data_IF_866192791154
#
_entry.id   IF_866192791154
#
_cell.length_a   1.000
_cell.length_b   1.000
_cell.length_c   1.000
_cell.angle_alpha   90.00
_cell.angle_beta   90.00
_cell.angle_gamma   90.00
#
_symmetry.space_group_name_H-M   'P 1'
#
loop_
_entity.id
_entity.type
_entity.pdbx_description
1 polymer ?
#
# COMPACT_ATOMS: atom_id res chain seq x y z
N UNK A 1 21.05 18.87 5.42
CA UNK A 1 20.41 18.92 4.39
C UNK A 1 20.78 17.49 3.45
N UNK A 2 21.79 16.63 3.40
CA UNK A 2 21.56 15.49 2.79
C UNK A 2 20.67 14.45 3.58
N UNK A 3 20.49 14.09 4.95
CA UNK A 3 20.16 13.46 5.72
C UNK A 3 18.10 13.24 4.71
N UNK A 4 17.68 14.71 4.88
CA UNK A 4 16.86 14.98 4.52
C UNK A 4 16.05 14.38 2.83
N UNK A 5 17.22 14.93 2.12
CA UNK A 5 16.78 14.63 0.68
C UNK A 5 16.84 13.02 0.51
N UNK A 6 17.92 12.28 1.23
CA UNK A 6 17.81 10.66 1.34
C UNK A 6 16.84 10.27 1.35
N UNK A 7 15.77 10.57 2.67
CA UNK A 7 14.52 10.32 3.30
C UNK A 7 13.69 10.44 2.49
N UNK A 8 13.36 11.76 1.48
CA UNK A 8 12.19 11.97 0.80
C UNK A 8 12.83 11.26 -0.89
N UNK A 9 14.05 10.93 -0.87
CA UNK A 9 14.45 10.18 -2.07
C UNK A 9 13.80 8.78 -2.22
N UNK A 10 13.96 8.20 -0.62
CA UNK A 10 13.44 6.72 -0.75
C UNK A 10 11.58 6.78 -0.63
N UNK A 11 11.20 7.85 -0.15
CA UNK A 11 9.31 8.11 -0.21
C UNK A 11 9.38 8.22 -1.81
N UNK A 12 10.07 8.87 -2.58
CA UNK A 12 9.62 8.99 -3.61
C UNK A 12 9.28 7.85 -4.21
N UNK A 13 10.77 7.12 -4.23
CA UNK A 13 11.01 5.87 -4.91
C UNK A 13 9.93 4.67 -4.54
N UNK A 14 9.50 5.00 -2.93
CA UNK A 14 8.01 3.90 -3.45
C UNK A 14 7.55 4.52 -3.76
N UNK A 15 6.95 5.66 -3.92
CA UNK A 15 5.98 5.95 -4.76
C UNK A 15 5.75 5.88 -6.35
N UNK A 16 7.14 5.62 -7.09
CA UNK A 16 7.28 5.15 -8.33
C UNK A 16 6.98 4.28 -8.54
N UNK A 17 7.49 3.30 -7.64
CA UNK A 17 6.33 1.21 -7.86
C UNK A 17 5.12 1.80 -7.46
N UNK A 18 4.42 2.95 -6.60
CA UNK A 18 3.26 2.43 -6.52
C UNK A 18 2.80 2.97 -7.87
N UNK A 19 3.07 3.99 -8.28
CA UNK A 19 2.37 4.01 -9.67
C UNK A 19 2.55 3.45 -10.46
N UNK A 20 3.79 2.65 -10.82
CA UNK A 20 4.14 1.81 -12.01
C UNK A 20 3.24 0.63 -12.11
N UNK A 21 2.80 0.06 -10.80
CA UNK A 21 1.91 -0.95 -10.44
C UNK A 21 0.66 -0.50 -11.04
N UNK A 22 0.27 0.86 -10.82
CA UNK A 22 -1.19 1.35 -11.12
C UNK A 22 -1.27 1.29 -12.90
N UNK A 23 -0.09 1.83 -13.41
CA UNK A 23 0.23 2.20 -14.60
C UNK A 23 0.12 0.94 -15.52
N UNK A 24 0.73 -0.16 -14.89
CA UNK A 24 0.48 -1.72 -15.39
C UNK A 24 -0.43 -2.42 -15.16
N UNK A 25 -1.32 -2.11 -14.24
CA UNK A 25 -2.72 -2.48 -14.08
C UNK A 25 -3.81 -1.77 -15.07
N UNK A 26 -3.85 -0.29 -14.86
CA UNK A 26 -4.54 0.04 -15.89
C UNK A 26 -4.11 -0.29 -17.71
N UNK A 27 -2.73 -0.22 -18.37
CA UNK A 27 -2.46 -0.51 -19.75
C UNK A 27 -2.76 -1.98 -20.06
N UNK A 28 -2.57 -2.86 -19.01
CA UNK A 28 -2.88 -4.30 -19.40
C UNK A 28 -4.67 -4.16 -19.15
N UNK A 29 -5.37 -3.73 -18.54
CA UNK A 29 -6.81 -3.78 -17.98
C UNK A 29 -7.61 -2.94 -19.27
N UNK A 30 -6.89 -1.68 -20.29
CA UNK A 30 -7.25 -1.46 -21.10
C UNK A 30 -7.52 -2.18 -22.07
N UNK A 31 -6.27 -2.60 -22.37
CA UNK A 31 -5.79 -3.84 -23.65
C UNK A 31 -6.86 -5.21 -23.96
N UNK A 32 -7.31 -5.20 -22.31
CA UNK A 32 -8.40 -6.44 -22.38
C UNK A 32 -9.83 -6.13 -21.87
N UNK A 33 -9.88 -4.54 -21.70
CA UNK A 33 -11.38 -3.88 -21.67
C UNK A 33 -11.84 -4.94 -20.28
N UNK A 34 -11.13 -5.26 -19.79
CA UNK A 34 -11.34 -5.82 -17.79
C UNK A 34 -10.64 -5.51 -17.13
N UNK A 35 -11.14 -5.35 -16.03
CA UNK A 35 -10.39 -5.12 -14.81
C UNK A 35 -9.27 -6.50 -14.44
N UNK A 36 -7.99 -6.35 -14.73
CA UNK A 36 -7.00 -7.42 -14.52
C UNK A 36 -6.35 -6.96 -12.93
N UNK A 37 -6.05 -7.88 -12.83
CA UNK A 37 -4.87 -8.59 -11.90
C UNK A 37 -4.12 -8.87 -12.14
N UNK A 38 -2.84 -8.18 -12.59
CA UNK A 38 -1.36 -8.87 -13.24
C UNK A 38 -0.42 -9.22 -12.19
N UNK A 39 0.85 -9.84 -12.27
CA UNK A 39 1.57 -10.25 -11.20
C UNK A 39 2.57 -8.82 -11.13
N UNK A 40 2.58 -8.14 -11.53
CA UNK A 40 3.65 -6.92 -11.62
C UNK A 40 3.38 -6.17 -10.74
N UNK A 41 1.86 -5.67 -10.78
CA UNK A 41 0.85 -5.29 -10.08
C UNK A 41 1.23 -5.15 -8.54
N UNK A 42 1.25 -6.50 -7.97
CA UNK A 42 1.48 -6.95 -6.75
C UNK A 42 3.29 -7.02 -6.50
N UNK A 43 4.03 -7.70 -7.64
CA UNK A 43 5.75 -7.14 -7.04
C UNK A 43 6.28 -5.72 -6.65
N UNK A 44 5.54 -4.59 -7.62
CA UNK A 44 5.74 -3.33 -7.25
C UNK A 44 5.14 -3.19 -5.99
N UNK A 45 3.90 -3.38 -5.90
CA UNK A 45 3.35 -3.07 -4.18
C UNK A 45 3.87 -3.71 -3.37
N UNK A 46 4.27 -4.59 -3.26
CA UNK A 46 5.84 -5.16 -2.34
C UNK A 46 6.80 -4.19 -2.21
N UNK A 47 7.13 -3.68 -3.34
CA UNK A 47 8.74 -3.01 -3.40
C UNK A 47 8.53 -2.04 -3.13
N UNK A 48 7.55 -0.77 -2.96
CA UNK A 48 6.83 0.16 -2.71
C UNK A 48 6.34 0.05 -1.27
N UNK A 49 5.81 -1.06 -0.94
CA UNK A 49 5.72 -1.22 0.81
C UNK A 49 6.64 -0.79 1.77
N UNK A 50 7.93 -1.56 0.80
CA UNK A 50 9.22 -2.24 1.58
C UNK A 50 9.64 -1.06 1.72
N UNK A 51 9.76 -0.01 0.94
CA UNK A 51 10.24 1.08 0.32
C UNK A 51 9.66 2.20 1.85
N UNK A 52 8.02 2.10 1.56
CA UNK A 52 7.29 3.00 2.10
C UNK A 52 7.28 2.91 3.98
N UNK A 53 7.81 1.65 3.82
CA UNK A 53 7.90 0.85 5.74
C UNK A 53 9.19 1.64 6.05
N UNK A 54 10.59 1.89 5.24
CA UNK A 54 11.76 2.59 5.97
C UNK A 54 11.13 3.92 5.93
N UNK A 55 10.77 4.51 4.95
CA UNK A 55 10.15 6.18 4.73
C UNK A 55 9.70 6.17 6.24
N UNK A 56 8.49 5.47 6.34
CA UNK A 56 7.95 5.87 7.95
C UNK A 56 8.55 5.60 8.67
N UNK A 57 9.36 4.85 8.80
CA UNK A 57 10.56 4.75 10.25
C UNK A 57 11.19 6.11 9.96
N UNK A 58 11.95 5.97 9.05
CA UNK A 58 12.98 7.54 9.39
C UNK A 58 12.29 8.87 9.24
N UNK A 59 10.86 8.77 9.51
CA UNK A 59 10.31 10.27 9.82
C UNK A 59 9.50 9.94 10.64
N UNK A 60 9.38 8.90 11.74
CA UNK A 60 8.96 8.64 13.00
C UNK A 60 7.61 8.67 13.05
N UNK A 61 6.98 8.06 11.70
CA UNK A 61 5.28 8.14 11.47
C UNK A 61 4.73 6.70 11.36
N UNK A 62 4.23 6.99 12.50
CA UNK A 62 3.50 5.43 12.94
C UNK A 62 2.56 5.29 11.89
N UNK A 63 1.82 5.91 10.79
CA UNK A 63 0.46 6.11 10.74
C UNK A 63 1.03 5.30 9.32
N UNK A 64 2.23 5.54 8.41
CA UNK A 64 2.47 5.32 7.62
C UNK A 64 2.75 3.73 7.74
N UNK A 65 3.71 3.51 8.85
CA UNK A 65 4.12 1.87 9.26
C UNK A 65 3.26 1.31 9.20
N UNK A 66 1.79 1.48 9.82
CA UNK A 66 1.28 0.54 10.07
C UNK A 66 0.57 0.13 8.75
N UNK A 67 0.02 0.65 8.04
CA UNK A 67 -0.68 -0.03 6.59
C UNK A 67 -0.01 -0.45 5.88
N UNK A 68 1.47 -0.26 5.70
CA UNK A 68 1.97 -1.23 5.08
C UNK A 68 2.34 -2.81 5.09
N UNK A 69 2.16 -2.76 6.79
CA UNK A 69 2.75 -3.97 7.72
C UNK A 69 1.96 -5.01 7.08
N UNK A 70 0.50 -5.04 7.14
CA UNK A 70 -0.78 -5.97 7.03
C UNK A 70 -0.93 -6.25 5.15
N UNK A 71 -0.80 -4.96 4.43
CA UNK A 71 -0.94 -4.97 2.66
C UNK A 71 0.72 -6.02 2.49
N UNK A 72 1.55 -5.63 2.87
CA UNK A 72 2.81 -6.39 2.78
C UNK A 72 2.15 -7.91 2.65
N UNK A 73 1.82 -8.76 3.36
CA UNK A 73 1.77 -10.28 3.43
C UNK A 73 0.50 -10.55 2.23
N UNK A 74 -0.44 -9.59 2.10
CA UNK A 74 -1.03 -9.85 1.31
C UNK A 74 -0.83 -9.77 -0.47
N UNK A 75 0.37 -8.91 -0.52
CA UNK A 75 0.96 -9.09 -1.67
C UNK A 75 1.75 -10.16 -1.76
N UNK A 76 2.22 -10.82 -1.06
CA UNK A 76 2.80 -12.13 -1.02
C UNK A 76 2.05 -13.36 -0.96
N UNK A 77 0.98 -13.21 -0.55
CA UNK A 77 -0.38 -14.19 -1.12
C UNK A 77 -0.78 -14.25 -2.43
N UNK A 78 -0.61 -12.94 -3.13
CA UNK A 78 -1.34 -12.75 -4.38
C UNK A 78 -0.19 -13.27 -5.00
N UNK A 79 0.98 -13.10 -4.88
CA UNK A 79 2.34 -13.43 -5.91
C UNK A 79 2.26 -15.13 -5.66
N UNK A 80 2.09 -15.45 -4.58
CA UNK A 80 2.15 -17.10 -4.61
C UNK A 80 0.77 -18.07 -5.54
N UNK A 81 -0.31 -17.49 -5.03
CA UNK A 81 -1.44 -17.81 -5.91
C UNK A 81 -1.24 -17.67 -7.47
N UNK A 82 -0.44 -16.80 -8.08
CA UNK A 82 -0.12 -16.39 -9.57
C UNK A 82 1.49 -17.33 -9.86
N UNK A 83 1.42 -18.18 -8.98
CA UNK A 83 2.92 -18.95 -9.32
C UNK A 83 3.89 -18.21 -9.28
N UNK A 84 3.98 -16.93 -8.90
CA UNK A 84 5.27 -16.15 -9.52
C UNK A 84 6.12 -16.25 -8.26
N UNK A 85 5.80 -16.61 -6.66
CA UNK A 85 6.63 -16.38 -5.71
C UNK A 85 7.54 -17.49 -5.57
N UNK A 86 7.46 -18.16 -6.07
CA UNK A 86 8.49 -18.99 -5.94
C UNK A 86 9.78 -18.97 -7.29
N UNK A 87 9.69 -18.42 -8.25
CA UNK A 87 10.65 -17.98 -9.27
C UNK A 87 11.75 -16.76 -8.08
N UNK A 88 10.95 -16.32 -6.87
CA UNK A 88 12.07 -15.59 -6.67
C UNK A 88 13.12 -16.25 -6.03
N UNK A 89 14.60 -15.42 -6.20
CA UNK A 89 15.49 -15.89 -5.28
C UNK A 89 15.46 -16.45 -3.65
N UNK A 90 15.54 -17.44 -3.18
CA UNK A 90 15.21 -18.19 -2.05
C UNK A 90 15.71 -17.23 -1.20
N UNK A 91 16.90 -16.78 -0.76
CA UNK A 91 17.14 -15.69 -0.39
C UNK A 91 16.35 -14.24 0.08
N UNK A 92 15.83 -13.85 -1.01
CA UNK A 92 15.12 -12.60 -1.39
C UNK A 92 13.44 -12.81 -0.87
N UNK A 93 12.99 -14.75 -1.07
CA UNK A 93 11.89 -14.53 -0.08
C UNK A 93 11.97 -14.73 1.30
N UNK A 94 13.16 -15.44 2.43
CA UNK A 94 13.79 -15.29 3.67
C UNK A 94 13.77 -13.87 3.90
N UNK A 95 14.15 -13.07 3.09
CA UNK A 95 14.39 -11.73 4.08
C UNK A 95 13.12 -11.42 3.60
N UNK A 96 12.41 -10.97 2.84
CA UNK A 96 10.90 -10.19 2.69
C UNK A 96 9.96 -11.06 3.45
N UNK A 97 10.22 -12.19 4.18
CA UNK A 97 9.33 -13.04 5.32
C UNK A 97 9.50 -12.55 6.84
N UNK A 98 10.88 -12.19 6.84
CA UNK A 98 11.63 -12.33 7.95
C UNK A 98 11.47 -11.09 8.82
N UNK A 99 11.60 -9.72 7.90
CA UNK A 99 12.02 -8.25 8.12
C UNK A 99 10.49 -7.98 8.77
N UNK A 100 9.44 -8.11 8.43
CA UNK A 100 8.46 -7.38 9.46
C UNK A 100 8.46 -8.41 10.79
N UNK A 101 8.91 -9.60 10.57
CA UNK A 101 9.08 -10.11 12.25
C UNK A 101 9.38 -9.60 12.82
N UNK A 102 11.31 -9.37 12.34
CA UNK A 102 12.54 -9.07 12.92
C UNK A 102 11.89 -7.16 13.67
N UNK A 103 11.00 -7.00 12.86
CA UNK A 103 10.70 -5.19 13.16
C UNK A 103 9.49 -5.35 14.24
N UNK A 104 8.98 -6.52 14.32
CA UNK A 104 7.80 -6.71 15.54
C UNK A 104 8.65 -6.89 16.72
N UNK A 105 9.54 -8.27 16.63
CA UNK A 105 10.57 -8.40 17.64
C UNK A 105 11.49 -7.51 18.30
N UNK A 106 11.87 -6.54 17.63
CA UNK A 106 12.68 -5.44 18.00
C UNK A 106 11.83 -4.15 18.59
N UNK A 107 10.29 -4.08 18.14
CA UNK A 107 9.61 -2.98 18.88
C UNK A 107 8.86 -3.80 20.46
N UNK A 108 9.20 -4.73 20.30
CA UNK A 108 8.28 -5.45 21.73
C UNK A 108 9.83 -5.95 22.61
N UNK A 109 11.15 -5.46 22.09
CA UNK A 109 11.77 -5.51 23.03
C UNK A 109 11.99 -4.18 23.78
N UNK A 110 11.29 -3.18 23.34
CA UNK A 110 11.39 -1.91 24.12
C UNK A 110 10.49 -0.92 23.71
N UNK A 111 9.30 -1.46 23.79
CA UNK A 111 7.67 -0.87 23.64
C UNK A 111 7.53 0.28 24.38
N UNK A 112 8.27 0.76 25.62
CA UNK A 112 8.23 2.01 26.05
C UNK A 112 8.36 2.79 25.33
N UNK A 113 9.91 2.77 24.63
CA UNK A 113 10.50 3.34 24.00
C UNK A 113 10.07 3.95 22.31
N UNK A 114 9.95 2.80 21.98
CA UNK A 114 8.94 2.85 20.47
C UNK A 114 7.67 3.68 21.10
N UNK A 115 6.90 3.26 21.80
CA UNK A 115 5.60 4.36 22.41
C UNK A 115 6.03 6.05 22.13
N UNK A 116 7.11 6.72 22.91
CA UNK A 116 7.56 8.16 22.76
C UNK A 116 8.09 8.05 21.88
N UNK A 117 8.86 7.49 20.91
CA UNK A 117 9.35 7.63 19.68
C UNK A 117 8.26 7.80 18.84
N UNK A 118 7.24 7.41 18.66
CA UNK A 118 6.79 6.71 17.45
C UNK A 118 4.96 7.14 17.45
N UNK A 119 4.65 6.94 18.50
CA UNK A 119 3.31 7.20 19.48
C UNK A 119 3.30 9.07 20.06
N UNK A 120 4.21 9.63 20.79
CA UNK A 120 3.85 10.31 21.88
C UNK A 120 4.88 11.51 21.31
N UNK A 121 5.19 11.35 19.99
CA UNK A 121 6.63 12.43 19.62
C UNK A 121 5.36 14.31 19.00
N UNK A 122 6.79 15.29 19.72
CA UNK A 122 6.30 16.28 19.26
C UNK A 122 6.06 16.68 17.67
N UNK A 123 6.91 15.34 16.84
CA UNK A 123 6.21 15.55 15.40
C UNK A 123 4.84 15.25 14.93
N UNK A 124 4.32 14.42 15.25
CA UNK A 124 3.05 14.34 15.13
C UNK A 124 1.93 14.29 16.31
N UNK A 125 1.40 15.28 16.13
CA UNK A 125 0.07 15.58 16.97
C UNK A 125 -1.05 14.46 17.46
N UNK A 126 -0.82 13.61 18.52
CA UNK A 126 -1.68 12.67 18.61
C UNK A 126 -3.09 12.54 18.06
N UNK A 127 -3.76 13.41 17.85
CA UNK A 127 -5.21 12.78 17.14
C UNK A 127 -4.75 13.27 15.63
N UNK A 128 -3.48 13.52 14.88
CA UNK A 128 -3.68 14.07 14.03
C UNK A 128 -2.89 12.29 13.37
N UNK A 129 -1.90 11.91 14.73
CA UNK A 129 -1.66 10.41 14.10
C UNK A 129 -2.93 9.10 14.18
N UNK A 130 -3.63 9.49 14.97
CA UNK A 130 -5.03 8.76 15.26
C UNK A 130 -5.76 8.89 13.79
N UNK A 131 -6.04 9.87 13.17
CA UNK A 131 -6.34 10.43 11.69
C UNK A 131 -5.68 9.80 10.46
N UNK A 132 -4.04 9.31 10.78
CA UNK A 132 -3.56 9.28 9.67
C UNK A 132 -3.51 7.58 9.78
N UNK A 133 -3.73 7.10 10.86
CA UNK A 133 -3.66 5.85 10.95
C UNK A 133 -5.18 5.14 11.05
N UNK A 134 -6.37 5.92 11.04
CA UNK A 134 -7.63 4.98 10.59
C UNK A 134 -7.87 5.49 9.05
N UNK A 135 -6.88 6.51 8.59
CA UNK A 135 -7.14 6.95 6.91
C UNK A 135 -6.39 5.59 6.40
N UNK A 136 -5.23 4.41 6.96
CA UNK A 136 -4.14 3.79 6.23
C UNK A 136 -4.84 2.58 6.74
N UNK A 137 -5.65 2.64 8.36
CA UNK A 137 -6.42 1.22 8.22
C UNK A 137 -7.51 0.32 7.28
N UNK A 138 -8.09 1.76 6.82
CA UNK A 138 -9.16 1.81 5.72
C UNK A 138 -8.64 1.76 4.40
N UNK A 139 -7.75 2.24 3.82
CA UNK A 139 -7.34 2.47 2.76
C UNK A 139 -6.54 0.28 2.59
N UNK A 140 -5.81 -0.16 4.28
CA UNK A 140 -6.03 -1.24 3.91
C UNK A 140 -6.58 -2.64 3.81
N UNK A 141 -8.39 -2.03 4.33
CA UNK A 141 -8.76 -2.70 3.91
C UNK A 141 -9.64 -3.56 2.70
N UNK A 142 -8.78 -2.65 1.59
CA UNK A 142 -9.44 -3.00 0.74
C UNK A 142 -8.53 -4.20 -0.05
N UNK A 143 -7.47 -4.98 0.76
CA UNK A 143 -6.69 -6.13 0.34
C UNK A 143 -7.02 -6.85 1.02
N UNK A 144 -7.77 -6.55 1.91
CA UNK A 144 -8.62 -7.54 3.07
C UNK A 144 -9.91 -8.13 1.98
N UNK A 145 -10.35 -7.03 1.91
CA UNK A 145 -11.63 -7.53 0.94
C UNK A 145 -11.74 -8.27 -0.38
N UNK A 146 -10.14 -7.39 -1.00
CA UNK A 146 -9.73 -8.50 -2.23
C UNK A 146 -9.33 -9.68 -2.05
N UNK A 147 -8.48 -9.93 -0.89
CA UNK A 147 -8.32 -11.54 -0.25
C UNK A 147 -9.13 -12.02 -0.22
N UNK A 148 -10.47 -11.74 0.67
CA UNK A 148 -11.94 -12.51 1.17
C UNK A 148 -12.87 -12.84 -0.18
N UNK A 149 -12.75 -12.22 -0.91
CA UNK A 149 -13.19 -12.24 -2.25
C UNK A 149 -12.56 -13.07 -3.19
N UNK A 150 -11.06 -13.13 -3.51
CA UNK A 150 -9.77 -13.99 -4.44
C UNK A 150 -9.99 -15.04 -3.89
N UNK A 151 -10.36 -15.33 -2.26
CA UNK A 151 -9.91 -16.93 -1.79
C UNK A 151 -11.24 -17.59 -2.35
N UNK A 152 -12.59 -16.81 -1.94
CA UNK A 152 -13.32 -17.70 -2.30
C UNK A 152 -13.34 -18.50 -3.96
N UNK A 153 -12.61 -17.42 -4.88
CA UNK A 153 -12.75 -17.89 -6.62
C UNK A 153 -11.28 -18.68 -6.79
N UNK A 154 -9.87 -18.74 -5.80
CA UNK A 154 -9.28 -18.88 -5.58
C UNK A 154 -8.19 -18.46 -7.40
N UNK A 155 -8.30 -17.39 -6.82
CA UNK A 155 -7.76 -16.78 -8.65
C UNK A 155 -7.59 -14.74 -7.68
N UNK A 156 -6.65 -14.48 -8.01
CA UNK A 156 -6.53 -12.96 -7.21
C UNK A 156 -7.28 -12.43 -8.95
N UNK A 157 -8.56 -11.59 -8.04
CA UNK A 157 -9.13 -10.51 -8.74
C UNK A 157 -9.48 -9.42 -8.16
N UNK A 158 -9.18 -7.76 -8.89
CA UNK A 158 -9.42 -6.54 -7.81
C UNK A 158 -11.22 -6.44 -8.35
N UNK A 159 -11.90 -6.51 -7.30
CA UNK A 159 -12.98 -6.34 -7.39
C UNK A 159 -13.61 -5.11 -7.13
N UNK A 160 -14.61 -4.59 -7.50
CA UNK A 160 -15.51 -2.91 -7.42
C UNK A 160 -15.10 -2.42 -6.17
N UNK A 161 -15.58 -3.34 -5.24
CA UNK A 161 -15.02 -2.62 -3.73
C UNK A 161 -13.93 -2.39 -3.26
N UNK A 162 -12.92 -3.14 -4.23
CA UNK A 162 -11.52 -3.09 -3.43
C UNK A 162 -11.33 -1.26 -3.97
N UNK A 163 -11.86 -0.93 -5.49
CA UNK A 163 -11.47 0.34 -6.17
C UNK A 163 -12.27 1.77 -4.88
N UNK A 164 -13.47 1.12 -4.67
CA UNK A 164 -14.20 1.87 -3.80
C UNK A 164 -13.71 2.33 -2.65
N UNK A 165 -12.98 1.07 -1.62
CA UNK A 165 -12.37 1.63 -0.66
C UNK A 165 -11.03 2.11 -0.56
N UNK A 166 -10.70 2.24 -1.84
CA UNK A 166 -8.75 2.79 -2.32
C UNK A 166 -9.45 4.24 -2.43
N UNK A 167 -10.30 4.69 -3.01
CA UNK A 167 -10.92 6.17 -3.00
C UNK A 167 -10.97 6.69 -1.85
N UNK A 168 -11.55 5.96 -0.68
CA UNK A 168 -12.06 6.67 0.11
C UNK A 168 -10.96 6.53 0.98
N UNK A 169 -9.91 5.57 1.06
CA UNK A 169 -8.57 5.15 1.91
C UNK A 169 -7.59 6.77 1.69
N UNK A 170 -7.84 6.64 0.07
CA UNK A 170 -6.82 7.67 -0.73
C UNK A 170 -7.39 9.15 -0.08
N UNK A 171 -8.39 9.49 -0.17
CA UNK A 171 -8.62 10.83 0.34
C UNK A 171 -8.30 11.43 1.81
N UNK A 172 -8.40 10.01 2.72
CA UNK A 172 -8.70 10.35 4.16
C UNK A 172 -6.54 10.50 4.49
N UNK A 173 -5.77 9.49 3.40
CA UNK A 173 -4.60 9.67 3.33
C UNK A 173 -3.67 11.00 2.53
N UNK A 174 -4.48 11.69 1.82
CA UNK A 174 -4.18 12.79 0.92
C UNK A 174 -4.67 13.82 1.92
N UNK A 175 -5.61 14.15 2.65
CA UNK A 175 -5.81 15.03 3.28
C UNK A 175 -4.74 14.93 5.01
N UNK A 176 -4.61 13.43 5.51
CA UNK A 176 -3.18 13.55 6.37
C UNK A 176 -2.27 13.88 5.61
N UNK A 177 -1.71 13.64 4.54
CA UNK A 177 -0.22 13.93 4.03
C UNK A 177 -0.33 15.39 3.81
N UNK A 178 -1.39 16.28 3.26
CA UNK A 178 -1.83 17.55 3.35
C UNK A 178 -1.90 18.30 4.85
N UNK A 179 -2.20 17.58 5.76
CA UNK A 179 -1.86 18.40 6.73
C UNK A 179 -0.56 17.97 7.72
N UNK A 180 0.36 17.08 7.23
CA UNK A 180 1.40 16.85 7.60
C UNK A 180 2.85 17.05 6.59
N UNK A 181 2.41 18.00 5.51
CA UNK A 181 3.34 18.62 4.52
C UNK A 181 3.63 17.34 3.78
N UNK A 182 3.11 16.09 4.13
CA UNK A 182 4.39 15.48 3.72
C UNK A 182 3.66 14.93 1.76
N UNK A 183 4.79 15.49 1.11
CA UNK A 183 4.49 15.65 -0.10
C UNK A 183 4.88 14.02 -0.91
N UNK A 184 5.46 13.28 -0.52
CA UNK A 184 5.62 12.18 -0.69
C UNK A 184 3.93 11.24 -0.61
N UNK A 185 3.67 11.58 0.02
CA UNK A 185 1.76 11.25 0.54
C UNK A 185 1.19 11.31 -0.58
N UNK A 186 1.30 13.00 -0.69
CA UNK A 186 -0.09 13.73 -1.36
C UNK A 186 0.39 13.73 -3.50
N UNK A 187 1.13 13.35 -3.52
CA UNK A 187 2.15 12.70 -5.14
C UNK A 187 1.62 11.69 -4.54
N UNK A 188 1.92 10.82 -4.03
CA UNK A 188 1.55 9.14 -4.42
C UNK A 188 0.34 8.78 -4.59
N UNK A 189 -0.97 9.74 -4.18
CA UNK A 189 -2.27 9.36 -3.76
C UNK A 189 -3.06 9.90 -4.86
N UNK A 190 -2.74 10.94 -5.24
CA UNK A 190 -3.52 11.97 -6.46
C UNK A 190 -3.20 11.34 -7.34
N UNK A 191 -2.36 10.59 -8.29
CA UNK A 191 -2.17 9.11 -9.49
C UNK A 191 -3.12 7.97 -8.76
N UNK A 192 -3.64 7.84 -7.24
CA UNK A 192 -4.61 7.11 -7.31
C UNK A 192 -5.82 6.79 -8.22
N UNK A 193 -6.00 7.71 -7.02
CA UNK A 193 -7.95 8.73 -7.27
C UNK A 193 -8.19 8.72 -8.80
N UNK A 194 -7.27 8.86 -9.99
CA UNK A 194 -7.69 8.79 -11.15
C UNK A 194 -8.05 7.26 -11.56
N UNK A 195 -7.39 6.53 -11.09
CA UNK A 195 -7.25 5.17 -12.00
C UNK A 195 -8.36 4.16 -10.64
N UNK A 196 -8.71 4.61 -9.41
CA UNK A 196 -10.00 4.23 -8.60
C UNK A 196 -11.04 4.49 -9.19
N UNK A 197 -11.25 5.75 -9.96
CA UNK A 197 -12.66 6.33 -10.53
C UNK A 197 -12.63 5.57 -11.78
N UNK A 198 -11.80 5.55 -12.65
CA UNK A 198 -11.85 4.73 -13.31
C UNK A 198 -12.69 3.30 -13.97
N UNK A 199 -11.24 2.49 -12.87
CA UNK A 199 -11.40 1.23 -12.66
C UNK A 199 -12.98 0.77 -12.30
N UNK A 200 -13.77 1.76 -11.17
CA UNK A 200 -14.94 2.03 -10.82
C UNK A 200 -16.34 1.95 -11.98
N UNK A 201 -15.69 2.99 -12.90
CA UNK A 201 -16.71 3.55 -14.19
C UNK A 201 -16.14 2.11 -15.33
N UNK A 202 -15.72 1.40 -15.43
CA UNK A 202 -15.54 0.45 -16.07
C UNK A 202 -16.25 -0.76 -15.59
N UNK A 203 -15.97 -1.33 -14.72
CA UNK A 203 -16.96 -2.20 -13.58
C UNK A 203 -18.50 -1.86 -14.09
N UNK A 204 -19.03 -0.90 -13.57
CA UNK A 204 -19.95 -0.14 -13.75
C UNK A 204 -21.13 -0.55 -14.87
N UNK A 205 -20.19 0.17 -16.21
CA UNK A 205 -20.39 0.47 -17.92
C UNK A 205 -20.42 -1.35 -18.02
N UNK A 206 -19.54 -2.31 -17.90
CA UNK A 206 -19.17 -3.70 -18.20
C UNK A 206 -20.43 -4.42 -18.07
N UNK A 207 -20.66 -3.93 -16.67
CA UNK A 207 -22.01 -5.20 -16.26
C UNK A 207 -23.12 -4.47 -16.82
N UNK A 208 -23.49 -3.67 -17.21
CA UNK A 208 -24.20 -2.70 -18.08
C UNK A 208 -24.51 -3.44 -19.50
N UNK A 209 -23.72 -3.57 -20.04
CA UNK A 209 -23.43 -3.71 -21.64
C UNK A 209 -23.47 -5.48 -21.49
N UNK A 210 -23.19 -6.54 -20.42
CA UNK A 210 -23.13 -7.63 -20.42
C UNK A 210 -24.87 -8.65 -19.73
N UNK A 211 -26.56 -7.39 -19.61
CA UNK A 211 -27.02 -7.40 -19.32
C UNK A 211 -28.09 -6.96 -20.57
#
# INVERSE_FOLDING_TARGET
MDSTIFILSIGFLAQAFFSARILVQWILSERARKVLSPSLFWAFSLIGSYLLCIYGWLRNDFAIILGQFISYYIYIWNLNIKGVWHNLYAPIRVILLCTPLIAIAFVMKDAASFADEFLFNDEVKPWLLIFGSIGQVLFTMRFIYQWLYSRKKKESQLPEGFWLISLIGSFLILMYGCLRADLVLIVGQMFGVIIYLRNIYLITNGEKRGK
#
